data_IF_588430464695
#
_entry.id   IF_588430464695
#
_cell.length_a   1.000
_cell.length_b   1.000
_cell.length_c   1.000
_cell.angle_alpha   90.00
_cell.angle_beta   90.00
_cell.angle_gamma   90.00
#
_symmetry.space_group_name_H-M   'P 1'
#
loop_
_entity.id
_entity.type
_entity.pdbx_description
1 polymer ?
#
# COMPACT_ATOMS: atom_id res chain seq x y z
N UNK A 1 34.61 11.26 7.56
CA UNK A 1 34.07 10.75 8.07
C UNK A 1 32.45 11.45 8.34
N UNK A 2 31.92 12.42 8.87
CA UNK A 2 30.66 12.74 9.16
C UNK A 2 30.34 13.06 7.22
N UNK A 3 31.27 13.12 6.22
CA UNK A 3 30.39 13.63 4.71
C UNK A 3 29.61 12.26 3.99
N UNK A 4 30.25 10.57 4.29
CA UNK A 4 30.32 9.16 3.88
C UNK A 4 28.68 9.55 4.78
N UNK A 5 28.34 9.67 5.65
CA UNK A 5 26.89 9.61 6.66
C UNK A 5 25.99 10.29 6.31
N UNK A 6 25.94 11.79 5.85
CA UNK A 6 24.66 12.26 5.39
C UNK A 6 24.41 12.15 4.38
N UNK A 7 25.34 11.58 2.99
CA UNK A 7 25.26 10.66 1.45
C UNK A 7 24.03 9.48 2.14
N UNK A 8 24.74 9.18 3.02
CA UNK A 8 24.01 7.81 3.21
C UNK A 8 22.54 7.80 3.65
N UNK A 9 22.31 8.70 4.22
CA UNK A 9 20.47 9.09 4.83
C UNK A 9 19.82 9.75 3.76
N UNK A 10 20.44 10.31 3.01
CA UNK A 10 19.61 11.09 1.73
C UNK A 10 19.53 9.42 0.48
N UNK A 11 20.67 8.80 0.86
CA UNK A 11 19.94 7.34 -0.36
C UNK A 11 18.52 6.49 0.05
N UNK A 12 18.97 6.50 1.62
CA UNK A 12 17.82 5.86 2.12
C UNK A 12 16.37 6.60 2.61
N UNK A 13 16.68 7.83 2.45
CA UNK A 13 15.51 8.91 2.10
C UNK A 13 14.72 8.57 0.21
N UNK A 14 16.11 8.66 -0.15
CA UNK A 14 15.57 8.70 -1.99
C UNK A 14 15.02 7.15 -2.25
N UNK A 15 15.30 6.08 -1.30
CA UNK A 15 14.59 4.44 -1.60
C UNK A 15 13.20 4.67 -0.73
N UNK A 16 12.73 5.25 0.27
CA UNK A 16 11.74 5.23 0.66
C UNK A 16 10.61 5.74 -0.21
N UNK A 17 11.34 7.53 -0.80
CA UNK A 17 10.48 8.12 -1.49
C UNK A 17 10.14 7.50 -2.82
N UNK A 18 10.83 6.70 -3.50
CA UNK A 18 10.85 6.01 -4.96
C UNK A 18 9.86 4.80 -4.43
N UNK A 19 9.36 3.97 -3.43
CA UNK A 19 8.81 2.72 -3.20
C UNK A 19 7.95 3.54 -2.61
N UNK A 20 7.53 4.00 -1.77
CA UNK A 20 6.23 5.04 -1.57
C UNK A 20 5.31 5.44 -2.76
N UNK A 21 6.38 6.45 -3.60
CA UNK A 21 5.31 6.78 -5.15
C UNK A 21 5.31 5.66 -5.87
N UNK A 22 5.83 4.68 -5.84
CA UNK A 22 5.55 3.32 -6.58
C UNK A 22 4.24 2.90 -5.76
N UNK A 23 3.98 2.66 -4.94
CA UNK A 23 2.66 2.70 -4.10
C UNK A 23 1.80 3.69 -4.49
N UNK A 24 1.78 4.71 -4.89
CA UNK A 24 1.17 5.88 -4.61
C UNK A 24 0.42 6.02 -6.26
N UNK A 25 1.39 5.53 -7.48
CA UNK A 25 1.06 5.15 -8.74
C UNK A 25 0.14 4.06 -8.54
N UNK A 26 0.39 3.02 -8.20
CA UNK A 26 -0.25 1.90 -8.11
C UNK A 26 -1.85 2.22 -7.85
N UNK A 27 -1.89 2.59 -6.45
CA UNK A 27 -3.13 2.55 -5.84
C UNK A 27 -4.01 4.06 -6.74
N UNK A 28 -3.42 4.75 -7.41
CA UNK A 28 -3.90 5.77 -8.04
C UNK A 28 -4.33 5.26 -9.76
N UNK A 29 -4.02 3.63 -9.85
CA UNK A 29 -5.36 3.32 -10.48
C UNK A 29 -6.11 3.12 -10.36
N UNK A 30 -6.83 2.62 -9.24
CA UNK A 30 -8.15 2.58 -8.60
C UNK A 30 -9.24 3.71 -8.50
N UNK A 31 -8.33 4.95 -8.63
CA UNK A 31 -8.81 6.23 -8.50
C UNK A 31 -9.63 6.40 -10.08
N UNK A 32 -8.80 6.03 -10.83
CA UNK A 32 -8.92 6.22 -12.28
C UNK A 32 -9.80 5.04 -13.05
N UNK A 33 -9.63 3.80 -12.57
CA UNK A 33 -9.65 2.39 -12.92
C UNK A 33 -8.57 1.94 -14.41
N UNK A 34 -8.04 1.06 -14.52
CA UNK A 34 -7.55 0.71 -15.82
C UNK A 34 -7.94 -1.09 -16.26
N UNK A 35 -8.33 -0.63 -17.39
CA UNK A 35 -8.84 -1.46 -18.02
C UNK A 35 -7.67 -1.70 -20.04
N UNK A 36 -7.47 -3.09 -20.20
CA UNK A 36 -6.27 -3.05 -21.24
C UNK A 36 -7.45 -4.51 -22.35
N UNK A 37 -7.82 -3.60 -23.33
CA UNK A 37 -8.53 -4.26 -23.86
C UNK A 37 -9.97 -5.32 -23.37
N UNK A 38 -10.13 -6.29 -23.23
CA UNK A 38 -11.09 -6.97 -22.87
C UNK A 38 -10.54 -7.42 -21.16
N UNK A 39 -9.50 -7.13 -20.68
CA UNK A 39 -8.69 -7.47 -19.29
C UNK A 39 -8.75 -6.03 -18.36
N UNK A 40 -9.78 -6.38 -17.51
CA UNK A 40 -9.38 -5.01 -16.47
C UNK A 40 -8.92 -5.66 -15.11
N UNK A 41 -7.87 -4.49 -15.11
CA UNK A 41 -7.25 -4.88 -14.19
C UNK A 41 -7.91 -4.43 -12.87
N UNK A 42 -8.30 -3.18 -12.43
CA UNK A 42 -9.21 -2.49 -11.72
C UNK A 42 -10.02 -1.44 -11.92
N UNK A 43 -11.23 -1.43 -10.97
CA UNK A 43 -12.69 -0.70 -11.24
C UNK A 43 -12.28 0.66 -11.13
N UNK A 44 -12.82 1.65 -11.30
CA UNK A 44 -12.55 2.86 -10.48
C UNK A 44 -13.88 2.73 -9.15
N UNK A 45 -13.19 3.63 -7.77
CA UNK A 45 -13.02 3.59 -6.99
C UNK A 45 -13.49 4.92 -6.20
N UNK A 46 -13.12 5.84 -7.03
CA UNK A 46 -12.78 7.53 -6.68
C UNK A 46 -13.70 8.30 -6.03
N UNK A 47 -15.60 7.56 -6.28
CA UNK A 47 -16.61 8.15 -5.53
C UNK A 47 -16.56 7.47 -3.72
N UNK A 48 -15.78 6.21 -3.95
CA UNK A 48 -16.01 5.18 -2.35
C UNK A 48 -15.04 5.52 -1.43
N UNK A 49 -15.10 4.61 -0.47
CA UNK A 49 -14.25 5.40 0.69
C UNK A 49 -12.56 5.44 0.03
N UNK A 50 -12.00 4.11 -0.88
CA UNK A 50 -10.64 4.61 -1.48
C UNK A 50 -10.65 5.95 -2.16
N UNK A 51 -11.16 6.68 -2.35
CA UNK A 51 -11.00 8.23 -3.18
C UNK A 51 -10.35 9.17 -1.82
N UNK A 52 -10.85 9.01 -0.68
CA UNK A 52 -10.83 9.69 0.63
C UNK A 52 -8.97 8.93 1.31
N UNK A 53 -9.18 8.00 1.03
CA UNK A 53 -7.98 7.17 1.44
C UNK A 53 -6.89 7.30 0.68
N UNK A 54 -7.08 7.76 -0.57
CA UNK A 54 -6.14 8.66 -1.54
C UNK A 54 -5.87 9.37 -1.13
N UNK A 55 -6.75 10.45 -1.18
CA UNK A 55 -6.39 11.82 -0.37
C UNK A 55 -5.19 11.82 0.75
N UNK A 56 -6.13 11.11 1.56
CA UNK A 56 -4.92 11.10 3.29
C UNK A 56 -3.55 10.55 2.47
N UNK A 57 -3.64 9.37 1.99
CA UNK A 57 -2.06 8.96 1.76
C UNK A 57 -1.37 9.87 1.01
N UNK A 58 -2.01 10.81 -0.01
CA UNK A 58 -1.62 11.84 -0.54
C UNK A 58 -0.96 13.46 -0.04
N UNK A 59 -1.44 13.17 1.01
CA UNK A 59 -1.24 14.20 1.67
C UNK A 59 -0.34 14.16 2.69
N UNK A 60 -0.40 12.75 3.19
CA UNK A 60 0.67 12.46 4.31
C UNK A 60 1.97 11.66 3.61
N UNK A 61 2.25 12.03 2.06
CA UNK A 61 3.17 11.75 1.44
C UNK A 61 4.05 12.61 1.23
N UNK A 62 3.09 14.38 1.04
CA UNK A 62 3.85 15.52 0.92
C UNK A 62 4.15 15.81 1.95
N UNK A 63 3.61 15.53 3.30
CA UNK A 63 4.29 15.90 4.58
C UNK A 63 5.35 15.22 4.74
N UNK A 64 5.58 13.69 4.43
CA UNK A 64 6.93 13.05 3.85
C UNK A 64 7.74 13.94 3.51
N UNK A 65 7.56 14.26 2.29
CA UNK A 65 8.66 14.97 1.49
C UNK A 65 9.27 16.24 2.09
N UNK A 66 8.23 17.57 2.72
CA UNK A 66 8.59 18.51 3.19
C UNK A 66 8.75 18.78 4.96
N UNK A 67 8.20 17.74 5.40
CA UNK A 67 8.21 17.88 6.69
C UNK A 67 8.57 16.46 7.73
N UNK A 68 9.55 15.97 6.67
CA UNK A 68 9.94 14.49 7.44
C UNK A 68 10.52 14.29 8.54
N UNK A 69 10.53 15.19 9.67
CA UNK A 69 10.35 14.88 10.66
C UNK A 69 9.48 14.69 11.43
N UNK A 70 8.25 15.06 10.95
CA UNK A 70 6.74 14.12 11.43
C UNK A 70 6.46 13.25 10.83
N UNK A 71 6.16 13.86 9.46
CA UNK A 71 5.71 13.35 8.33
C UNK A 71 6.10 11.31 8.15
N UNK A 72 6.91 11.34 8.50
CA UNK A 72 7.79 10.09 8.27
C UNK A 72 6.63 9.04 9.37
N UNK A 73 6.34 9.62 10.42
CA UNK A 73 6.02 9.20 11.52
C UNK A 73 4.37 8.78 10.98
N UNK A 74 4.01 9.76 10.24
CA UNK A 74 2.52 9.84 10.28
C UNK A 74 2.11 8.94 9.08
N UNK A 75 2.80 9.20 8.22
CA UNK A 75 2.91 8.50 6.93
C UNK A 75 2.94 6.75 7.36
N UNK A 76 3.89 6.18 8.26
CA UNK A 76 3.96 4.87 8.75
C UNK A 76 2.71 4.17 9.41
N UNK A 77 2.47 4.98 10.34
CA UNK A 77 0.95 4.83 11.29
C UNK A 77 -0.29 4.50 10.12
N UNK A 78 0.16 5.58 9.22
CA UNK A 78 -1.23 5.60 8.11
C UNK A 78 -0.83 3.88 7.16
N UNK A 79 0.14 3.64 6.52
CA UNK A 79 0.81 2.21 5.75
C UNK A 79 0.38 0.93 6.97
N UNK A 80 0.75 1.23 7.90
CA UNK A 80 0.33 0.33 8.86
C UNK A 80 -1.02 -0.27 9.14
N UNK A 81 -1.85 0.90 9.35
CA UNK A 81 -3.44 0.59 9.53
C UNK A 81 -3.73 -0.18 8.02
N UNK A 82 -3.44 0.88 6.99
CA UNK A 82 -3.59 0.07 5.70
C UNK A 82 -3.44 -1.23 5.13
N UNK A 83 -2.24 -1.62 5.95
CA UNK A 83 -1.78 -2.74 5.41
C UNK A 83 -2.72 -4.03 6.83
N UNK A 84 -3.28 -3.45 7.75
CA UNK A 84 -4.14 -4.12 8.03
C UNK A 84 -6.10 -4.56 7.69
N UNK A 85 -6.02 -3.17 7.29
CA UNK A 85 -7.71 -3.36 6.38
C UNK A 85 -7.11 -3.82 5.18
N UNK A 86 -6.11 -4.17 4.75
CA UNK A 86 -5.99 -4.33 3.23
C UNK A 86 -5.60 -5.80 3.36
N UNK A 87 -5.58 -6.65 4.47
CA UNK A 87 -5.08 -7.98 5.07
C UNK A 87 -6.65 -8.72 5.18
N UNK A 88 -7.25 -7.60 5.97
CA UNK A 88 -8.93 -8.10 6.33
C UNK A 88 -9.50 -8.33 5.43
N UNK A 89 -9.84 -7.24 4.38
CA UNK A 89 -10.73 -7.15 3.04
C UNK A 89 -10.17 -8.59 2.25
N UNK A 90 -9.18 -8.99 1.98
CA UNK A 90 -8.93 -9.50 1.10
C UNK A 90 -8.04 -11.37 1.24
N UNK A 91 -7.32 -11.37 2.51
CA UNK A 91 -6.65 -12.72 2.82
C UNK A 91 -7.06 -13.06 4.06
N UNK A 92 -7.44 -12.53 4.54
CA UNK A 92 -8.40 -13.00 6.13
C UNK A 92 -9.57 -14.08 5.74
N UNK A 93 -9.91 -13.66 4.61
CA UNK A 93 -11.00 -14.67 4.28
C UNK A 93 -10.48 -15.46 3.53
N UNK A 94 -9.63 -15.77 2.77
CA UNK A 94 -8.20 -16.38 2.19
C UNK A 94 -8.42 -17.70 2.95
N UNK A 95 -7.75 -17.17 4.67
CA UNK A 95 -6.94 -18.46 5.03
C UNK A 95 -8.18 -18.75 5.62
N UNK A 96 -8.60 -17.83 6.39
CA UNK A 96 -9.75 -18.88 7.64
C UNK A 96 -11.14 -18.48 7.27
N UNK A 97 -11.66 -18.83 5.75
CA UNK A 97 -12.52 -18.79 5.08
C UNK A 97 -13.59 -17.64 5.80
N UNK A 98 -14.50 -18.05 4.72
CA UNK A 98 -16.21 -17.18 5.14
C UNK A 98 -16.95 -17.53 4.56
N UNK A 99 -18.39 -17.15 4.37
CA UNK A 99 -19.31 -17.46 4.49
C UNK A 99 -20.02 -17.83 2.82
N UNK A 100 -20.83 -18.59 2.54
CA UNK A 100 -20.77 -18.59 1.07
C UNK A 100 -21.56 -17.35 0.33
N UNK A 101 -22.27 -16.73 1.18
CA UNK A 101 -22.84 -15.23 0.77
C UNK A 101 -21.85 -14.51 0.71
N UNK A 102 -20.69 -14.32 1.41
CA UNK A 102 -19.69 -13.27 1.35
C UNK A 102 -19.01 -13.66 0.44
N UNK A 103 -18.65 -14.73 -0.17
CA UNK A 103 -17.77 -15.39 -1.28
C UNK A 103 -17.96 -15.21 -2.78
N UNK A 104 -19.71 -15.73 -2.65
CA UNK A 104 -20.49 -14.90 -3.92
C UNK A 104 -20.86 -13.53 -4.30
N UNK A 105 -20.71 -13.06 -3.29
CA UNK A 105 -20.92 -11.15 -3.36
C UNK A 105 -19.24 -10.58 -4.13
N UNK A 106 -18.35 -10.94 -3.21
CA UNK A 106 -16.77 -10.85 -3.49
C UNK A 106 -16.30 -10.89 -4.49
N UNK A 107 -16.77 -12.56 -5.18
CA UNK A 107 -16.54 -13.02 -6.69
C UNK A 107 -17.70 -11.98 -7.94
N UNK A 108 -18.71 -11.93 -7.32
CA UNK A 108 -19.38 -10.96 -8.03
C UNK A 108 -18.70 -9.50 -8.73
N UNK A 109 -18.50 -8.71 -7.44
CA UNK A 109 -17.48 -7.78 -7.53
C UNK A 109 -16.71 -7.30 -8.03
N UNK A 110 -15.59 -8.34 -8.07
CA UNK A 110 -14.31 -8.26 -8.54
C UNK A 110 -14.40 -9.60 -10.03
N UNK A 111 -15.62 -9.67 -10.65
CA UNK A 111 -15.82 -10.80 -11.38
C UNK A 111 -14.99 -10.34 -12.79
N UNK A 112 -15.32 -9.44 -13.66
CA UNK A 112 -14.21 -8.95 -14.05
C UNK A 112 -13.05 -8.47 -13.87
N UNK A 113 -12.35 -8.63 -13.04
CA UNK A 113 -11.13 -7.86 -12.60
C UNK A 113 -10.27 -9.11 -12.99
N UNK A 114 -8.68 -8.95 -13.54
CA UNK A 114 -7.77 -9.90 -13.50
C UNK A 114 -7.52 -11.12 -12.82
N UNK A 115 -7.54 -11.96 -12.71
CA UNK A 115 -7.46 -12.95 -11.64
C UNK A 115 -6.15 -13.76 -12.11
N UNK A 116 -4.83 -14.09 -10.64
CA UNK A 116 -3.90 -14.63 -11.53
C UNK A 116 -4.35 -16.19 -11.02
N UNK A 117 -5.20 -16.17 -9.85
CA UNK A 117 -5.72 -17.96 -9.73
C UNK A 117 -7.48 -17.61 -9.52
N UNK A 118 -7.54 -18.59 -10.46
CA UNK A 118 -9.53 -18.61 -10.31
C UNK A 118 -10.14 -18.68 -9.21
N UNK A 119 -11.44 -17.70 -8.95
CA UNK A 119 -12.08 -17.50 -8.60
C UNK A 119 -12.68 -19.18 -7.79
N UNK A 120 -12.82 -18.95 -6.45
CA UNK A 120 -13.55 -20.14 -5.83
C UNK A 120 -14.60 -20.03 -4.92
N UNK A 121 -15.28 -21.29 -5.39
CA UNK A 121 -16.86 -20.91 -4.13
C UNK A 121 -16.32 -21.89 -2.46
N UNK A 122 -14.79 -22.13 -2.60
CA UNK A 122 -14.95 -22.09 -0.90
C UNK A 122 -13.79 -21.40 0.18
N UNK A 123 -13.29 -20.28 -0.83
CA UNK A 123 -12.52 -19.24 -0.48
C UNK A 123 -11.81 -18.12 -1.15
N UNK A 124 -12.39 -17.04 -0.52
CA UNK A 124 -11.98 -15.52 -1.11
C UNK A 124 -10.77 -15.65 -1.64
N UNK A 125 -10.87 -15.20 -2.86
CA UNK A 125 -9.21 -15.27 -3.98
C UNK A 125 -9.17 -13.43 -4.05
N UNK A 126 -8.14 -12.79 -3.92
CA UNK A 126 -7.92 -11.61 -4.44
C UNK A 126 -7.62 -11.55 -5.69
N UNK A 127 -7.71 -10.41 -6.67
CA UNK A 127 -7.15 -10.72 -8.08
C UNK A 127 -6.34 -9.61 -7.97
N UNK A 128 -5.17 -9.63 -9.14
CA UNK A 128 -3.90 -9.20 -9.44
C UNK A 128 -3.75 -7.90 -8.70
N UNK A 129 -4.69 -6.87 -8.90
CA UNK A 129 -4.74 -5.58 -8.27
C UNK A 129 -4.49 -5.30 -6.88
N UNK A 130 -5.32 -5.81 -6.45
CA UNK A 130 -4.78 -6.44 -4.90
C UNK A 130 -4.29 -6.79 -3.93
N UNK A 131 -3.65 -8.07 -5.26
CA UNK A 131 -2.36 -8.83 -4.84
C UNK A 131 -1.05 -7.50 -4.44
N UNK A 132 -0.85 -7.07 -5.60
CA UNK A 132 0.13 -6.39 -5.84
C UNK A 132 0.21 -5.43 -5.23
N UNK A 133 -1.04 -4.57 -5.09
CA UNK A 133 -1.43 -3.49 -3.65
C UNK A 133 -0.53 -3.82 -2.26
N UNK A 134 -0.85 -4.98 -1.91
CA UNK A 134 -0.55 -5.39 -0.68
C UNK A 134 0.91 -5.65 -0.56
N UNK A 135 1.53 -6.09 -1.42
CA UNK A 135 2.91 -6.36 -1.70
C UNK A 135 3.85 -5.38 -1.54
N UNK A 136 3.16 -4.13 -2.40
CA UNK A 136 3.42 -2.80 -2.39
C UNK A 136 3.76 -2.03 -0.89
N UNK A 137 2.43 -2.39 -0.18
CA UNK A 137 2.09 -1.69 0.98
C UNK A 137 3.30 -2.20 1.98
N UNK A 138 3.21 -3.76 1.89
CA UNK A 138 3.90 -4.36 2.85
C UNK A 138 5.60 -3.68 2.73
N UNK A 139 6.23 -3.95 1.26
CA UNK A 139 7.74 -3.54 0.94
C UNK A 139 7.90 -1.98 1.46
N UNK A 140 6.49 -0.98 1.60
CA UNK A 140 6.72 0.07 1.92
C UNK A 140 6.96 0.36 3.42
N UNK A 141 6.13 -0.18 4.40
CA UNK A 141 6.22 -0.75 5.38
C UNK A 141 7.54 -0.97 6.22
N UNK A 142 7.84 -2.02 5.68
CA UNK A 142 8.97 -2.81 6.06
C UNK A 142 10.53 -1.79 5.57
N UNK A 143 10.64 -0.93 4.62
CA UNK A 143 11.31 0.28 4.07
C UNK A 143 11.46 1.83 5.06
N UNK A 144 9.88 1.71 5.17
CA UNK A 144 9.99 3.08 6.30
C UNK A 144 10.10 2.92 7.30
N UNK A 145 9.63 1.74 8.52
CA UNK A 145 9.94 1.37 9.19
C UNK A 145 11.76 1.64 10.16
N UNK A 146 12.44 0.86 8.80
CA UNK A 146 13.89 0.83 8.69
C UNK A 146 14.37 2.09 8.65
N UNK A 147 14.10 2.95 7.80
CA UNK A 147 14.51 4.25 7.90
C UNK A 147 14.05 5.35 9.23
N UNK A 148 13.48 4.84 9.68
CA UNK A 148 12.52 5.83 10.85
C UNK A 148 13.49 5.02 12.11
N UNK A 149 13.93 3.51 12.09
CA UNK A 149 15.07 2.92 13.04
C UNK A 149 16.25 3.97 12.81
N UNK A 150 16.97 3.96 11.53
CA UNK A 150 18.20 4.18 11.52
C UNK A 150 18.25 5.73 11.64
N UNK A 151 16.78 6.55 11.25
CA UNK A 151 17.19 8.08 11.90
C UNK A 151 16.85 8.21 13.24
N UNK A 152 16.19 7.20 13.98
CA UNK A 152 16.21 7.62 15.20
C UNK A 152 17.86 7.06 15.91
N UNK A 153 18.40 6.72 15.48
CA UNK A 153 19.65 5.55 16.38
C UNK A 153 20.63 6.36 16.21
N UNK A 154 20.71 6.74 14.99
CA UNK A 154 21.42 8.49 14.33
C UNK A 154 21.48 9.61 15.67
N UNK A 155 20.12 9.90 15.53
CA UNK A 155 20.12 11.02 16.46
C UNK A 155 20.40 10.72 17.88
N UNK A 156 20.29 9.66 18.63
CA UNK A 156 20.96 9.54 20.03
C UNK A 156 22.58 9.58 19.89
N UNK A 157 22.86 9.13 18.61
CA UNK A 157 24.43 9.23 18.74
C UNK A 157 25.00 10.72 18.16
N UNK A 158 24.21 11.14 18.17
CA UNK A 158 25.00 12.89 18.01
C UNK A 158 24.60 13.79 19.20
N UNK A 159 23.91 13.15 20.07
CA UNK A 159 23.99 13.64 21.52
C UNK A 159 25.15 12.71 22.66
#
# INVERSE_FOLDING_TARGET
MVTNFRKNINKDKKKCLFIILLLFVWFSLDMTGFSFANITLVESAWNQVDGLWWLIFLTLFILFIFKEKFGKYLLSIFILMWIIIQFNCHWYHTIFGTSVEKINSYNQYFRNTLHVISSSEKILIPDLYHIILHLLILISLIILIRYIIYSLIKKNKKL
#
